data_IF_160771944893
#
_entry.id   IF_160771944893
#
_cell.length_a   1.000
_cell.length_b   1.000
_cell.length_c   1.000
_cell.angle_alpha   90.00
_cell.angle_beta   90.00
_cell.angle_gamma   90.00
#
_symmetry.space_group_name_H-M   'P 1'
#
loop_
_entity.id
_entity.type
_entity.pdbx_description
1 polymer ?
#
# COMPACT_ATOMS: atom_id res chain seq x y z
N UNK A 1 -12.81 -16.50 16.55
CA UNK A 1 -12.69 -15.02 16.10
C UNK A 1 -11.89 -14.89 15.34
N UNK A 2 -12.28 -14.87 14.02
CA UNK A 2 -11.22 -14.69 12.92
C UNK A 2 -10.22 -13.23 13.36
N UNK A 3 -9.26 -13.59 13.10
CA UNK A 3 -7.79 -12.02 13.01
C UNK A 3 -8.81 -11.40 12.07
N UNK A 4 -8.49 -11.53 11.07
CA UNK A 4 -9.52 -10.80 9.88
C UNK A 4 -10.72 -9.93 10.94
N UNK A 5 -11.57 -10.37 11.42
CA UNK A 5 -12.79 -9.62 11.58
C UNK A 5 -12.30 -8.73 13.25
N UNK A 6 -11.54 -8.87 13.53
CA UNK A 6 -10.73 -7.92 14.71
C UNK A 6 -10.44 -6.68 13.95
N UNK A 7 -9.38 -6.87 13.10
CA UNK A 7 -8.74 -6.20 12.65
C UNK A 7 -9.70 -5.02 12.13
N UNK A 8 -10.86 -5.67 11.13
CA UNK A 8 -11.96 -4.78 10.44
C UNK A 8 -12.96 -4.04 11.06
N UNK A 9 -13.01 -4.70 12.71
CA UNK A 9 -13.72 -4.36 13.68
C UNK A 9 -13.07 -3.15 14.04
N UNK A 10 -11.73 -2.96 14.34
CA UNK A 10 -10.96 -1.89 15.04
C UNK A 10 -9.82 -0.87 14.57
N UNK A 11 -10.53 -1.33 13.23
CA UNK A 11 -10.58 0.22 11.95
C UNK A 11 -11.76 1.14 11.69
N UNK A 12 -11.34 2.46 11.09
CA UNK A 12 -12.50 3.25 11.06
C UNK A 12 -13.20 2.96 10.14
N UNK A 13 -13.07 1.51 9.25
CA UNK A 13 -14.06 0.50 8.78
C UNK A 13 -15.07 -0.11 9.27
N UNK A 14 -15.27 -0.34 10.57
CA UNK A 14 -16.21 -0.78 11.29
C UNK A 14 -17.32 -0.79 10.70
N UNK A 15 -18.00 0.60 11.03
CA UNK A 15 -19.68 1.02 10.31
C UNK A 15 -19.40 0.59 8.53
N UNK A 16 -18.87 0.85 7.84
CA UNK A 16 -19.00 1.02 6.54
C UNK A 16 -19.32 0.33 5.82
N UNK A 17 -20.51 0.21 4.68
CA UNK A 17 -20.63 -1.36 3.89
C UNK A 17 -19.83 -1.76 3.39
N UNK A 18 -19.98 -2.86 3.08
CA UNK A 18 -19.03 -3.89 2.45
C UNK A 18 -18.10 -3.94 1.35
N UNK A 19 -18.72 -3.13 0.89
CA UNK A 19 -18.11 -2.91 -0.64
C UNK A 19 -17.10 -1.84 -0.60
N UNK A 20 -17.48 -0.82 0.74
CA UNK A 20 -16.81 0.20 1.01
C UNK A 20 -15.64 -0.34 1.81
N UNK A 21 -15.89 -1.03 2.40
CA UNK A 21 -14.58 -1.93 2.84
C UNK A 21 -13.69 -2.74 2.11
N UNK A 22 -13.95 -2.91 1.02
CA UNK A 22 -13.19 -4.25 0.12
C UNK A 22 -12.58 -2.75 -0.57
N UNK A 23 -13.13 -1.67 -1.42
CA UNK A 23 -12.78 -0.90 -2.02
C UNK A 23 -11.19 -0.31 -1.21
N UNK A 24 -11.68 0.04 -0.06
CA UNK A 24 -10.62 0.74 1.12
C UNK A 24 -9.42 -0.38 0.94
N UNK A 25 -9.44 -1.55 1.25
CA UNK A 25 -8.40 -2.75 1.34
C UNK A 25 -7.55 -2.95 0.01
N UNK A 26 -8.51 -2.72 -1.53
CA UNK A 26 -7.90 -2.78 -2.68
C UNK A 26 -7.18 -1.57 -3.05
N UNK A 27 -7.71 -0.39 -2.36
CA UNK A 27 -6.70 0.93 -2.62
C UNK A 27 -5.72 0.98 -1.97
N UNK A 28 -5.48 0.48 -0.29
CA UNK A 28 -4.12 0.29 0.01
C UNK A 28 -3.13 -0.74 -0.17
N UNK A 29 -3.88 -1.91 -0.84
CA UNK A 29 -2.96 -3.09 -1.52
C UNK A 29 -2.24 -2.64 -2.39
N UNK A 30 -2.90 -1.11 -3.39
CA UNK A 30 -2.77 -0.92 -4.67
C UNK A 30 -1.26 0.33 -4.27
N UNK A 31 -2.03 1.05 -3.26
CA UNK A 31 -0.62 1.87 -3.07
C UNK A 31 0.47 0.92 -2.41
N UNK A 32 0.10 -0.17 -2.10
CA UNK A 32 1.39 -1.05 -1.24
C UNK A 32 2.35 -1.28 -2.00
N UNK A 33 1.88 -1.80 -3.18
CA UNK A 33 2.17 -2.09 -4.27
C UNK A 33 2.87 -1.47 -5.28
N UNK A 34 2.66 -0.27 -5.41
CA UNK A 34 3.23 0.96 -6.24
C UNK A 34 4.43 1.19 -5.36
N UNK A 35 4.74 1.64 -3.83
CA UNK A 35 5.45 1.73 -3.58
C UNK A 35 6.77 1.01 -3.55
N UNK A 36 6.14 -0.71 -2.97
CA UNK A 36 7.09 -1.85 -3.27
C UNK A 36 7.41 -1.69 -4.58
N UNK A 37 7.27 -1.53 -5.88
CA UNK A 37 7.59 -1.35 -7.08
C UNK A 37 8.89 -0.24 -7.44
N UNK A 38 8.25 0.98 -6.51
CA UNK A 38 9.51 2.34 -6.72
C UNK A 38 10.67 1.85 -5.97
N UNK A 39 10.53 1.18 -4.93
CA UNK A 39 11.80 1.00 -4.20
C UNK A 39 12.39 -0.82 -5.16
N UNK A 40 11.57 -1.71 -5.51
CA UNK A 40 12.50 -2.36 -6.55
C UNK A 40 13.46 -1.59 -7.55
N UNK A 41 12.78 -0.91 -8.33
CA UNK A 41 13.51 -0.09 -9.64
C UNK A 41 14.62 0.65 -8.84
N UNK A 42 14.50 1.04 -7.73
CA UNK A 42 15.58 1.68 -7.16
C UNK A 42 17.07 0.61 -6.57
N UNK A 43 16.48 -0.55 -6.11
CA UNK A 43 17.47 -0.82 -5.29
C UNK A 43 17.97 -1.42 -6.55
N UNK A 44 17.19 -2.26 -7.63
CA UNK A 44 17.52 -2.66 -9.02
C UNK A 44 18.38 -1.63 -9.94
N UNK A 45 18.11 -0.52 -10.32
CA UNK A 45 18.16 0.72 -11.51
C UNK A 45 19.64 1.50 -10.50
N UNK A 46 18.99 1.91 -9.07
CA UNK A 46 19.63 2.98 -8.53
C UNK A 46 21.52 3.24 -8.58
N UNK A 47 22.10 1.70 -8.82
CA UNK A 47 23.18 1.43 -9.26
C UNK A 47 23.33 2.44 -10.72
N UNK A 48 22.44 2.30 -11.53
CA UNK A 48 23.11 3.29 -13.03
C UNK A 48 21.67 4.40 -13.17
N UNK A 49 21.45 4.77 -12.09
CA UNK A 49 20.88 5.92 -12.08
C UNK A 49 21.39 7.37 -12.00
N UNK A 50 21.94 8.06 -12.85
CA UNK A 50 23.06 9.12 -12.16
C UNK A 50 21.98 9.98 -11.37
N UNK A 51 22.45 10.28 -10.41
CA UNK A 51 21.32 11.03 -9.55
C UNK A 51 22.12 12.88 -10.01
N UNK A 52 21.31 13.07 -10.87
CA UNK A 52 21.30 14.42 -11.41
C UNK A 52 21.43 15.60 -10.02
N UNK A 53 22.06 15.54 -8.75
CA UNK A 53 21.75 16.95 -8.66
C UNK A 53 21.00 18.03 -9.07
N UNK A 54 20.66 18.52 -9.32
CA UNK A 54 19.94 19.99 -10.01
C UNK A 54 21.07 21.24 -9.54
N UNK A 55 22.13 21.57 -9.89
CA UNK A 55 22.47 22.65 -9.42
C UNK A 55 21.94 23.89 -9.81
#
# INVERSE_FOLDING_TARGET
MDVYYTIVQNTSLKDMPKWFKATSLLLFTAIVSLILAMCTMLFMYGPNMVIRYGY
#
